data_IF_019999605552
#
_entry.id   IF_019999605552
#
_cell.length_a   1.000
_cell.length_b   1.000
_cell.length_c   1.000
_cell.angle_alpha   90.00
_cell.angle_beta   90.00
_cell.angle_gamma   90.00
#
_symmetry.space_group_name_H-M   'P 1'
#
loop_
_entity.id
_entity.type
_entity.pdbx_description
1 polymer ?
#
# COMPACT_ATOMS: atom_id res chain seq x y z
N UNK A 1 -14.99 -18.52 28.88
CA UNK A 1 -13.83 -17.83 29.09
C UNK A 1 -13.11 -18.25 30.31
N UNK A 2 -12.29 -19.03 30.35
CA UNK A 2 -11.39 -20.01 31.17
C UNK A 2 -10.39 -18.58 32.05
N UNK A 3 -10.79 -18.65 33.12
CA UNK A 3 -9.84 -17.67 34.08
C UNK A 3 -8.74 -18.35 34.10
N UNK A 4 -7.45 -17.78 34.11
CA UNK A 4 -5.92 -17.69 34.56
C UNK A 4 -6.40 -18.36 36.10
N UNK A 5 -6.01 -19.51 36.29
CA UNK A 5 -5.92 -20.24 37.73
C UNK A 5 -4.80 -19.29 38.36
N UNK A 6 -4.50 -18.03 39.17
CA UNK A 6 -3.19 -17.87 39.44
C UNK A 6 -3.07 -18.77 41.02
N UNK A 7 -2.02 -19.59 40.57
CA UNK A 7 -1.96 -20.96 42.26
C UNK A 7 -0.82 -20.24 42.66
N UNK A 8 -1.56 -19.46 43.60
CA UNK A 8 -0.54 -19.19 44.81
C UNK A 8 -0.06 -20.61 45.45
N UNK A 9 1.14 -20.97 45.17
CA UNK A 9 1.93 -22.28 45.30
C UNK A 9 2.03 -22.37 47.25
N UNK A 10 1.75 -22.91 47.93
CA UNK A 10 2.37 -22.83 49.47
C UNK A 10 3.07 -23.98 49.09
N UNK A 11 4.82 -23.41 49.00
CA UNK A 11 6.05 -23.71 48.65
C UNK A 11 6.46 -25.21 49.35
N UNK A 12 6.05 -24.95 51.17
CA UNK A 12 6.66 -25.87 51.85
C UNK A 12 5.78 -27.04 51.75
N UNK A 13 4.33 -27.36 51.48
CA UNK A 13 3.28 -28.36 51.67
C UNK A 13 3.80 -28.90 50.13
N UNK A 14 4.17 -28.63 48.89
CA UNK A 14 4.22 -29.17 47.46
C UNK A 14 6.06 -29.82 47.93
N UNK A 15 6.80 -28.94 48.32
CA UNK A 15 8.36 -29.68 48.57
C UNK A 15 8.03 -31.20 49.44
N UNK A 16 7.33 -31.02 50.27
CA UNK A 16 7.08 -32.15 51.28
C UNK A 16 6.67 -33.43 50.08
N UNK A 17 5.87 -33.27 49.78
CA UNK A 17 5.36 -34.05 48.64
C UNK A 17 6.08 -34.79 47.19
N UNK A 18 7.29 -33.76 46.81
CA UNK A 18 8.06 -33.70 45.90
C UNK A 18 7.63 -33.63 44.77
N UNK A 19 6.45 -32.55 44.82
CA UNK A 19 5.65 -32.10 43.18
C UNK A 19 6.25 -31.01 43.08
N UNK A 20 6.87 -30.84 41.71
CA UNK A 20 6.79 -29.42 40.79
C UNK A 20 5.92 -29.07 40.55
N UNK A 21 6.24 -27.55 40.63
CA UNK A 21 5.19 -26.65 39.89
C UNK A 21 4.63 -26.92 38.02
N UNK A 22 5.20 -27.42 37.80
CA UNK A 22 5.10 -28.18 36.21
C UNK A 22 4.06 -29.45 36.74
N UNK A 23 4.06 -29.87 37.08
CA UNK A 23 2.81 -31.17 37.18
C UNK A 23 1.68 -30.57 37.85
N UNK A 24 1.44 -29.74 38.83
CA UNK A 24 0.30 -28.69 38.74
C UNK A 24 -0.45 -28.50 37.91
N UNK A 25 0.41 -27.43 36.79
CA UNK A 25 -0.10 -26.94 35.78
C UNK A 25 0.01 -28.07 34.42
N UNK A 26 0.49 -28.66 34.70
CA UNK A 26 -0.11 -30.03 33.27
C UNK A 26 -1.07 -30.78 33.81
N UNK A 27 -1.23 -30.93 35.45
CA UNK A 27 -2.73 -31.28 35.68
C UNK A 27 -3.71 -30.18 35.31
N UNK A 28 -3.50 -28.87 35.18
CA UNK A 28 -4.75 -28.10 35.48
C UNK A 28 -4.91 -27.56 33.36
N UNK A 29 -4.11 -27.99 32.80
CA UNK A 29 -3.81 -28.05 31.80
C UNK A 29 -5.16 -29.23 31.17
N UNK A 30 -4.40 -30.24 31.06
CA UNK A 30 -5.03 -31.46 30.87
C UNK A 30 -6.81 -31.62 31.65
N UNK A 31 -6.79 -31.26 32.59
CA UNK A 31 -7.98 -31.20 33.66
C UNK A 31 -9.47 -29.75 32.58
N UNK A 32 -8.91 -28.67 32.96
CA UNK A 32 -9.19 -27.92 32.62
C UNK A 32 -9.34 -27.82 30.88
N UNK A 33 -8.14 -27.36 30.34
CA UNK A 33 -8.29 -27.37 29.00
C UNK A 33 -8.44 -28.43 27.79
N UNK A 34 -7.84 -29.09 27.98
CA UNK A 34 -7.93 -30.55 27.72
C UNK A 34 -6.42 -30.40 26.87
N UNK A 35 -5.72 -31.73 26.63
CA UNK A 35 -4.46 -32.26 25.77
C UNK A 35 -5.07 -33.07 24.77
N UNK A 36 -4.74 -32.29 23.26
CA UNK A 36 -4.50 -33.18 22.54
C UNK A 36 -3.24 -34.89 22.69
N UNK A 37 -4.12 -36.17 22.60
CA UNK A 37 -3.36 -37.14 23.18
C UNK A 37 -2.77 -37.57 21.56
N UNK A 38 -3.73 -37.80 20.78
CA UNK A 38 -3.48 -38.33 19.48
C UNK A 38 -4.08 -37.75 18.32
N UNK A 39 -3.69 -37.92 17.27
CA UNK A 39 -4.27 -37.34 15.67
C UNK A 39 -5.17 -38.49 14.90
N UNK A 40 -6.59 -38.51 14.79
CA UNK A 40 -7.10 -39.50 13.38
C UNK A 40 -6.61 -38.84 11.89
N UNK A 41 -6.38 -39.48 11.18
CA UNK A 41 -6.67 -39.05 9.59
C UNK A 41 -7.71 -39.67 9.02
N UNK A 42 -8.51 -39.13 8.07
CA UNK A 42 -9.93 -39.13 7.35
C UNK A 42 -9.28 -38.70 6.64
N UNK A 43 -8.86 -39.45 5.38
CA UNK A 43 -8.53 -38.95 3.89
C UNK A 43 -7.42 -37.98 4.17
N UNK A 44 -7.71 -36.59 3.44
CA UNK A 44 -6.34 -35.59 3.63
C UNK A 44 -6.69 -34.38 5.10
N UNK A 45 -7.88 -34.96 5.83
CA UNK A 45 -7.94 -34.64 6.89
C UNK A 45 -7.44 -35.12 8.26
N UNK A 46 -6.75 -34.01 9.29
CA UNK A 46 -6.41 -34.48 10.86
C UNK A 46 -7.01 -34.03 11.49
N UNK A 47 -8.20 -34.72 12.44
CA UNK A 47 -8.69 -34.29 13.71
C UNK A 47 -7.65 -34.84 15.07
N UNK A 48 -7.94 -34.06 15.96
CA UNK A 48 -7.60 -34.22 17.24
C UNK A 48 -7.97 -34.80 18.13
N UNK A 49 -7.54 -35.74 18.61
CA UNK A 49 -8.11 -36.24 19.78
C UNK A 49 -7.60 -35.64 21.27
N UNK A 50 -8.77 -35.16 21.99
CA UNK A 50 -8.65 -34.19 22.80
C UNK A 50 -9.23 -35.47 24.06
N UNK A 51 -8.14 -34.99 25.27
CA UNK A 51 -8.43 -36.09 26.20
C UNK A 51 -8.89 -34.85 27.42
N UNK A 52 -9.84 -34.18 28.17
CA UNK A 52 -10.58 -33.69 29.46
C UNK A 52 -11.21 -34.31 29.69
N UNK A 53 -11.53 -33.32 31.59
CA UNK A 53 -12.75 -34.05 32.06
C UNK A 53 -13.78 -33.75 31.91
N UNK A 54 -15.15 -34.18 32.41
CA UNK A 54 -15.99 -33.73 31.96
C UNK A 54 -16.50 -32.50 32.70
N UNK A 55 -17.80 -31.94 32.25
CA UNK A 55 -17.75 -30.86 32.52
C UNK A 55 -18.39 -30.37 33.89
N UNK A 56 -18.74 -31.30 34.25
CA UNK A 56 -19.10 -31.42 35.66
C UNK A 56 -18.00 -31.05 36.86
N UNK A 57 -17.09 -31.52 36.25
CA UNK A 57 -15.89 -31.54 37.18
C UNK A 57 -14.89 -30.31 37.42
N UNK A 58 -15.39 -29.79 36.01
CA UNK A 58 -14.18 -28.22 36.30
C UNK A 58 -15.34 -27.33 36.32
N UNK A 59 -16.54 -27.21 36.29
CA UNK A 59 -17.32 -25.80 36.29
C UNK A 59 -17.38 -24.88 37.94
N UNK A 60 -16.49 -25.57 39.08
CA UNK A 60 -16.49 -24.58 39.90
C UNK A 60 -14.99 -24.96 40.63
N UNK A 61 -14.33 -23.59 41.63
CA UNK A 61 -13.18 -24.06 42.45
C UNK A 61 -12.97 -25.30 42.97
N UNK A 62 -13.82 -25.72 43.73
CA UNK A 62 -14.11 -26.35 44.58
C UNK A 62 -13.80 -28.06 44.39
N UNK A 63 -14.71 -28.56 43.25
CA UNK A 63 -14.40 -29.44 42.26
C UNK A 63 -12.96 -29.86 41.35
N UNK A 64 -12.63 -28.60 41.03
CA UNK A 64 -11.19 -28.38 40.61
C UNK A 64 -10.13 -28.66 41.47
N UNK A 65 -10.52 -28.22 42.99
CA UNK A 65 -9.76 -28.56 43.98
C UNK A 65 -9.47 -29.77 44.59
N UNK A 66 -10.68 -30.89 44.24
CA UNK A 66 -11.01 -32.08 44.38
C UNK A 66 -10.08 -32.79 43.44
N UNK A 67 -9.53 -32.33 42.41
CA UNK A 67 -8.85 -33.28 41.56
C UNK A 67 -7.43 -33.78 41.81
N UNK A 68 -6.82 -35.33 41.89
CA UNK A 68 -6.25 -35.78 41.80
C UNK A 68 -4.87 -35.42 41.37
N UNK A 69 -3.57 -35.44 42.56
CA UNK A 69 -2.25 -35.41 41.92
C UNK A 69 -1.91 -36.48 42.44
N UNK A 70 -1.06 -37.07 41.66
CA UNK A 70 -0.13 -38.29 41.71
C UNK A 70 1.26 -38.05 42.19
N UNK A 71 1.34 -38.44 43.26
CA UNK A 71 2.89 -37.70 43.79
C UNK A 71 4.31 -38.64 43.39
N UNK A 72 5.21 -38.45 43.03
CA UNK A 72 6.24 -39.20 43.02
C UNK A 72 6.80 -40.46 43.62
N UNK A 73 5.47 -40.24 44.87
CA UNK A 73 5.60 -41.86 45.74
C UNK A 73 4.53 -42.57 45.19
N UNK A 74 3.39 -42.30 44.68
CA UNK A 74 2.18 -42.96 44.09
C UNK A 74 1.11 -42.36 44.95
N UNK A 75 0.89 -41.97 45.72
CA UNK A 75 0.34 -40.98 46.46
C UNK A 75 -0.44 -40.45 45.94
N UNK A 76 -1.68 -40.13 45.94
CA UNK A 76 -3.29 -39.19 45.24
C UNK A 76 -3.18 -38.71 46.89
N UNK A 77 -3.32 -36.98 45.97
CA UNK A 77 -3.45 -36.28 47.12
C UNK A 77 -4.03 -35.08 46.68
N UNK A 78 -5.48 -34.02 47.04
CA UNK A 78 -6.43 -33.22 46.31
C UNK A 78 -5.68 -32.47 45.78
N UNK A 79 -5.67 -31.64 44.41
CA UNK A 79 -4.94 -30.03 43.90
C UNK A 79 -5.18 -29.26 45.51
N UNK A 80 -6.42 -28.64 46.02
CA UNK A 80 -6.67 -28.13 47.08
C UNK A 80 -5.83 -28.41 48.27
N UNK A 81 -4.65 -29.25 48.76
CA UNK A 81 -3.92 -28.93 49.49
C UNK A 81 -2.31 -28.57 49.27
N UNK A 82 -2.21 -28.57 47.85
CA UNK A 82 -0.98 -27.89 47.36
C UNK A 82 -0.90 -26.53 46.33
N UNK A 83 -2.05 -26.05 46.56
CA UNK A 83 -2.68 -24.95 45.42
C UNK A 83 -4.37 -23.99 45.83
N UNK A 84 -3.66 -22.87 46.11
CA UNK A 84 -5.20 -21.92 46.32
C UNK A 84 -5.85 -21.86 45.12
N UNK A 85 -7.14 -22.29 44.84
CA UNK A 85 -7.75 -21.85 43.40
C UNK A 85 -8.45 -20.95 43.64
N UNK A 86 -8.94 -19.63 42.74
CA UNK A 86 -9.54 -18.83 42.83
C UNK A 86 -10.15 -18.20 41.29
N UNK A 87 -11.65 -18.03 41.30
CA UNK A 87 -11.88 -17.50 39.96
C UNK A 87 -11.39 -16.42 39.84
N UNK A 88 -10.38 -15.74 38.67
CA UNK A 88 -10.29 -14.45 38.68
C UNK A 88 -10.80 -14.54 36.99
N UNK A 89 -10.54 -13.12 36.82
CA UNK A 89 -10.80 -12.38 35.06
C UNK A 89 -9.55 -12.18 34.58
N UNK A 90 -9.21 -12.38 33.46
CA UNK A 90 -8.04 -12.50 33.34
C UNK A 90 -7.59 -12.48 31.11
N UNK A 91 -6.79 -11.85 30.88
CA UNK A 91 -6.84 -12.28 29.57
C UNK A 91 -6.76 -13.33 29.18
N UNK A 92 -7.30 -13.76 28.17
CA UNK A 92 -7.77 -15.33 27.31
C UNK A 92 -6.16 -15.33 27.01
N UNK A 93 -5.77 -14.41 26.21
CA UNK A 93 -4.36 -14.87 25.61
C UNK A 93 -3.26 -13.43 25.60
N UNK A 94 -2.23 -13.59 25.96
CA UNK A 94 -1.09 -12.71 25.97
C UNK A 94 -0.19 -12.83 25.10
N UNK A 95 -0.26 -12.03 24.11
CA UNK A 95 0.32 -11.81 23.14
C UNK A 95 1.98 -11.08 23.43
N UNK A 96 2.82 -11.61 22.86
CA UNK A 96 4.35 -10.43 22.68
C UNK A 96 5.09 -10.54 21.38
N UNK A 97 5.26 -9.33 21.38
CA UNK A 97 6.32 -8.83 19.98
C UNK A 97 7.56 -8.55 20.78
N UNK A 98 8.79 -8.88 20.10
CA UNK A 98 9.66 -8.68 20.67
C UNK A 98 10.27 -8.67 21.99
N UNK A 99 9.58 -9.90 23.00
CA UNK A 99 9.66 -9.74 23.98
C UNK A 99 8.34 -8.66 25.43
N UNK A 100 8.06 -8.08 24.37
CA UNK A 100 7.22 -7.19 25.30
C UNK A 100 5.32 -7.70 24.98
N UNK A 101 4.75 -7.77 25.86
CA UNK A 101 3.22 -7.64 25.66
C UNK A 101 3.43 -6.36 24.89
N UNK A 102 1.85 -6.88 23.74
CA UNK A 102 1.19 -6.37 22.77
C UNK A 102 -0.23 -6.56 22.68
N UNK A 103 -0.76 -5.34 22.80
CA UNK A 103 -2.55 -5.28 22.35
C UNK A 103 -2.87 -4.83 21.17
N UNK A 104 -3.56 -5.63 20.44
CA UNK A 104 -3.73 -5.41 19.25
C UNK A 104 -5.66 -4.76 19.03
N UNK A 105 -5.95 -3.29 18.67
CA UNK A 105 -6.58 -3.08 18.57
C UNK A 105 -6.89 -2.84 16.82
N UNK A 106 -7.73 -3.37 16.07
CA UNK A 106 -8.46 -3.44 14.80
C UNK A 106 -9.31 -2.40 14.74
N UNK A 107 -9.17 -1.84 13.51
CA UNK A 107 -9.74 -0.42 12.86
C UNK A 107 -10.25 -1.13 11.67
N UNK A 108 -11.47 -1.05 11.68
CA UNK A 108 -12.07 -1.21 9.71
C UNK A 108 -12.35 0.32 9.10
N UNK A 109 -11.83 0.43 8.60
CA UNK A 109 -12.29 2.17 7.98
C UNK A 109 -13.69 1.70 6.66
N UNK A 110 -14.56 2.96 6.74
CA UNK A 110 -15.51 2.62 5.48
C UNK A 110 -16.13 3.76 4.83
N UNK A 111 -15.87 4.65 4.44
CA UNK A 111 -16.16 5.93 3.65
C UNK A 111 -15.34 6.94 4.11
N UNK A 112 -14.04 6.74 4.83
CA UNK A 112 -13.15 7.68 5.57
C UNK A 112 -11.39 7.42 4.68
N UNK A 113 -11.58 8.57 4.82
CA UNK A 113 -9.45 8.28 4.16
C UNK A 113 -9.12 8.11 5.63
N UNK A 114 -7.72 7.24 5.31
CA UNK A 114 -7.08 7.01 6.33
C UNK A 114 -6.26 7.89 6.70
N UNK A 115 -5.46 8.89 6.39
CA UNK A 115 -5.36 9.84 6.79
C UNK A 115 -5.82 10.71 7.42
N UNK A 116 -7.04 11.13 7.39
CA UNK A 116 -7.70 11.96 7.78
C UNK A 116 -8.01 11.18 9.45
N UNK A 117 -8.37 9.50 9.36
CA UNK A 117 -8.47 9.19 10.82
C UNK A 117 -7.65 9.29 11.77
N UNK A 118 -5.97 8.53 11.03
CA UNK A 118 -5.26 9.06 12.18
C UNK A 118 -4.88 9.73 12.62
N UNK A 119 -4.79 11.05 11.90
CA UNK A 119 -5.09 12.71 12.40
C UNK A 119 -6.02 13.11 13.46
N UNK A 120 -7.20 12.61 13.22
CA UNK A 120 -8.03 12.42 14.14
C UNK A 120 -7.98 12.13 15.57
N UNK A 121 -7.40 10.60 15.64
CA UNK A 121 -7.21 9.26 16.74
C UNK A 121 -6.16 9.95 16.77
N UNK A 122 -4.67 9.81 16.58
CA UNK A 122 -4.08 10.63 17.40
C UNK A 122 -4.22 11.76 17.99
N UNK A 123 -5.35 12.74 17.94
CA UNK A 123 -5.29 14.24 18.54
C UNK A 123 -6.00 13.72 19.73
N UNK A 124 -7.03 12.74 19.10
CA UNK A 124 -7.86 12.46 20.23
C UNK A 124 -7.14 11.51 21.40
N UNK A 125 -6.28 10.22 20.98
CA UNK A 125 -5.58 9.68 21.90
C UNK A 125 -4.77 10.83 22.45
N UNK A 126 -3.95 11.59 22.62
CA UNK A 126 -3.42 12.68 22.85
C UNK A 126 -3.79 13.30 24.05
N UNK A 127 -5.09 13.87 23.68
CA UNK A 127 -6.06 14.62 24.67
C UNK A 127 -6.64 13.81 25.50
N UNK A 128 -7.38 12.75 25.41
CA UNK A 128 -8.06 11.34 26.16
C UNK A 128 -7.64 10.56 26.88
N UNK A 129 -6.71 9.67 26.27
CA UNK A 129 -5.62 8.80 27.43
C UNK A 129 -4.59 9.22 27.49
N UNK A 130 -4.73 8.93 29.03
CA UNK A 130 -3.66 9.07 29.58
C UNK A 130 -2.69 8.23 30.47
N UNK A 131 -1.50 7.51 29.39
CA UNK A 131 -1.14 6.58 29.86
C UNK A 131 0.93 7.08 29.40
N UNK A 132 1.44 6.46 30.07
CA UNK A 132 2.80 6.18 30.78
C UNK A 132 3.78 6.20 28.82
N UNK A 133 4.35 7.03 28.80
CA UNK A 133 4.84 6.89 27.48
C UNK A 133 6.37 6.46 27.09
N UNK A 134 6.61 5.94 28.60
CA UNK A 134 7.80 4.99 28.70
C UNK A 134 7.94 3.66 28.96
N UNK A 135 6.45 3.81 29.15
CA UNK A 135 6.31 2.17 29.57
C UNK A 135 5.35 1.47 27.89
N UNK A 136 4.74 2.23 27.40
CA UNK A 136 3.51 1.45 26.53
C UNK A 136 3.80 2.84 25.29
N UNK A 137 4.14 1.91 24.32
CA UNK A 137 4.51 2.55 23.26
C UNK A 137 3.42 1.99 21.84
N UNK A 138 2.80 3.30 21.51
CA UNK A 138 1.65 2.81 20.53
C UNK A 138 1.91 2.92 18.84
N UNK A 139 2.11 1.70 18.18
CA UNK A 139 2.10 1.85 16.87
C UNK A 139 0.90 1.55 16.26
N UNK A 140 0.88 2.43 14.68
CA UNK A 140 0.11 2.19 14.08
C UNK A 140 0.35 1.22 12.75
N UNK A 141 -0.22 0.39 12.79
CA UNK A 141 0.87 -0.85 12.01
C UNK A 141 -0.76 -1.38 10.68
N UNK A 142 -0.36 -2.11 9.99
CA UNK A 142 -0.91 -2.69 8.76
C UNK A 142 -0.87 -1.62 7.30
N UNK A 143 -2.00 -1.74 7.14
CA UNK A 143 -2.24 -0.75 5.24
C UNK A 143 -1.50 1.10 6.07
N UNK A 144 -1.47 1.16 7.02
CA UNK A 144 -1.11 2.65 7.09
C UNK A 144 1.06 2.76 7.15
N UNK A 145 1.23 1.57 7.45
CA UNK A 145 2.81 1.29 7.26
C UNK A 145 3.08 1.13 5.69
N UNK A 146 2.32 0.34 5.19
CA UNK A 146 2.83 -0.30 4.14
C UNK A 146 2.16 1.22 2.96
N UNK A 147 1.80 1.98 3.33
CA UNK A 147 1.18 2.98 2.75
C UNK A 147 2.05 3.93 2.99
N UNK A 148 3.05 4.08 4.08
CA UNK A 148 4.14 5.35 3.98
C UNK A 148 4.96 4.94 3.71
N UNK A 149 5.19 3.85 4.02
CA UNK A 149 6.63 2.92 2.89
C UNK A 149 6.66 3.08 1.28
N UNK A 150 5.38 2.61 0.70
CA UNK A 150 5.47 3.47 -0.67
C UNK A 150 5.23 4.58 -1.11
N UNK A 151 4.99 5.50 -0.08
CA UNK A 151 4.90 7.03 -0.13
C UNK A 151 6.69 7.36 -0.37
N UNK A 152 7.37 6.96 0.52
CA UNK A 152 8.84 7.50 0.68
C UNK A 152 9.41 6.81 -0.69
N UNK A 153 9.13 5.54 -0.59
CA UNK A 153 9.73 5.19 -1.87
C UNK A 153 9.44 5.59 -2.91
N UNK A 154 8.35 5.74 -3.16
CA UNK A 154 8.01 6.98 -4.81
C UNK A 154 8.34 8.16 -5.15
N UNK A 155 7.91 8.98 -3.44
CA UNK A 155 8.91 10.25 -3.77
C UNK A 155 10.44 10.24 -3.88
N UNK A 156 11.16 9.21 -4.20
CA UNK A 156 12.63 8.81 -4.49
C UNK A 156 12.42 8.91 -5.81
N UNK A 157 11.70 7.57 -6.02
CA UNK A 157 11.70 7.40 -7.30
C UNK A 157 11.24 7.99 -8.64
N UNK A 158 9.83 8.72 -8.66
CA UNK A 158 9.33 9.42 -9.10
C UNK A 158 10.25 10.46 -10.12
N UNK A 159 11.06 11.54 -8.98
CA UNK A 159 11.94 12.13 -9.15
C UNK A 159 12.91 11.82 -10.13
N UNK A 160 13.61 10.48 -9.49
CA UNK A 160 14.60 9.96 -10.79
C UNK A 160 13.95 9.55 -11.85
N UNK A 161 13.01 9.09 -12.26
CA UNK A 161 12.39 8.82 -13.53
C UNK A 161 11.96 9.43 -14.31
N UNK A 162 11.66 10.47 -14.13
CA UNK A 162 11.23 12.13 -14.65
C UNK A 162 12.70 13.00 -14.91
N UNK A 163 13.86 12.72 -14.17
CA UNK A 163 14.87 13.00 -14.74
C UNK A 163 15.31 12.47 -15.58
N UNK A 164 15.56 10.82 -15.66
CA UNK A 164 16.16 9.95 -16.44
C UNK A 164 15.47 9.95 -17.98
N UNK A 165 14.16 9.89 -17.86
CA UNK A 165 13.20 10.82 -19.05
C UNK A 165 13.58 11.82 -19.30
N UNK A 166 13.70 12.79 -18.55
CA UNK A 166 14.10 13.98 -19.71
C UNK A 166 15.61 14.20 -20.17
N UNK A 167 16.60 13.53 -19.20
CA UNK A 167 17.86 13.03 -20.01
C UNK A 167 17.86 12.15 -21.56
N UNK A 168 17.13 11.41 -21.85
CA UNK A 168 16.24 10.75 -22.71
C UNK A 168 15.48 11.42 -23.59
N UNK A 169 15.11 12.10 -23.54
CA UNK A 169 13.93 12.94 -24.05
C UNK A 169 15.30 14.11 -24.88
N UNK A 170 15.93 14.32 -24.19
CA UNK A 170 17.16 15.60 -24.83
C UNK A 170 18.17 14.52 -25.88
N UNK A 171 18.46 13.58 -25.30
CA UNK A 171 19.29 12.62 -26.20
C UNK A 171 18.60 12.56 -27.37
N UNK A 172 16.93 12.38 -27.55
CA UNK A 172 16.34 11.58 -28.75
C UNK A 172 16.31 13.35 -29.72
N UNK A 173 16.05 14.45 -28.93
CA UNK A 173 15.93 14.93 -29.74
C UNK A 173 17.06 16.43 -30.20
N UNK A 174 17.87 15.72 -29.35
CA UNK A 174 19.71 17.05 -29.40
C UNK A 174 19.16 18.54 -29.14
N UNK A 175 18.12 19.00 -28.36
CA UNK A 175 17.39 20.65 -28.11
C UNK A 175 16.72 20.54 -26.95
N UNK A 176 17.43 20.36 -26.04
CA UNK A 176 16.65 20.99 -24.16
C UNK A 176 15.75 21.40 -24.57
N UNK A 177 15.07 22.47 -25.08
CA UNK A 177 13.71 22.83 -25.82
C UNK A 177 12.93 22.32 -25.90
N UNK A 178 12.87 21.25 -26.83
CA UNK A 178 11.89 20.62 -27.33
C UNK A 178 11.86 19.32 -26.07
N UNK A 179 12.83 18.63 -25.59
CA UNK A 179 12.47 18.28 -24.26
C UNK A 179 11.96 19.03 -23.21
N UNK A 180 11.84 19.96 -23.03
CA UNK A 180 10.99 20.29 -22.10
C UNK A 180 9.47 20.92 -22.09
N UNK A 181 9.34 20.96 -23.48
CA UNK A 181 8.27 21.33 -24.16
C UNK A 181 7.50 19.87 -23.92
N UNK A 182 8.16 18.71 -24.41
CA UNK A 182 7.78 17.58 -23.98
C UNK A 182 6.70 17.02 -22.71
N UNK A 183 8.15 17.87 -21.80
CA UNK A 183 7.73 17.66 -20.29
C UNK A 183 6.50 18.34 -19.78
N UNK A 184 5.99 19.64 -20.62
CA UNK A 184 5.40 20.08 -20.09
C UNK A 184 3.67 19.45 -20.08
N UNK A 185 3.90 18.24 -21.17
CA UNK A 185 2.21 17.46 -20.99
C UNK A 185 2.31 16.67 -20.04
N UNK A 186 3.29 16.45 -18.65
CA UNK A 186 2.97 15.31 -17.56
C UNK A 186 2.09 16.20 -16.85
N UNK A 187 2.34 17.56 -16.29
CA UNK A 187 1.36 18.53 -14.94
C UNK A 187 -0.34 18.64 -15.91
N UNK A 188 -0.23 18.39 -17.14
CA UNK A 188 -1.63 18.28 -17.77
C UNK A 188 -2.43 17.18 -17.49
N UNK A 189 -1.62 16.42 -17.77
CA UNK A 189 -1.66 14.81 -17.91
C UNK A 189 -1.90 14.47 -16.56
N UNK A 190 -1.14 14.85 -15.65
CA UNK A 190 -1.62 14.74 -14.36
C UNK A 190 -2.97 15.13 -13.37
N UNK A 191 -3.21 16.69 -13.78
CA UNK A 191 -4.12 17.01 -13.90
C UNK A 191 -5.85 16.60 -14.40
N UNK A 192 -5.41 16.11 -15.76
CA UNK A 192 -6.63 15.57 -16.39
C UNK A 192 -6.65 13.76 -15.23
N UNK A 193 -5.89 13.36 -14.46
CA UNK A 193 -5.93 12.16 -14.18
C UNK A 193 -6.99 12.28 -12.54
N UNK A 194 -6.14 13.59 -12.03
CA UNK A 194 -6.63 14.04 -10.57
C UNK A 194 -8.07 14.66 -10.38
N UNK A 195 -8.50 14.99 -11.94
CA UNK A 195 -9.78 15.64 -12.04
C UNK A 195 -10.54 14.28 -12.10
N UNK A 196 -10.43 13.16 -12.49
CA UNK A 196 -11.14 11.94 -12.40
C UNK A 196 -11.36 11.80 -11.38
N UNK A 197 -10.15 10.88 -10.61
CA UNK A 197 -10.34 10.69 -9.48
C UNK A 197 -11.57 11.34 -8.16
N UNK A 198 -11.25 12.79 -8.50
CA UNK A 198 -11.93 13.61 -7.58
C UNK A 198 -13.42 13.66 -8.25
N UNK A 199 -13.58 13.96 -9.79
CA UNK A 199 -15.09 13.72 -10.22
C UNK A 199 -15.90 12.09 -9.33
N UNK A 200 -15.24 10.86 -9.53
CA UNK A 200 -15.60 10.10 -9.02
C UNK A 200 -15.49 9.48 -7.44
N UNK A 201 -14.98 10.63 -6.85
CA UNK A 201 -15.01 10.59 -5.64
C UNK A 201 -14.05 9.57 -4.97
N UNK A 202 -12.67 8.95 -5.43
CA UNK A 202 -11.79 8.23 -4.99
C UNK A 202 -11.27 9.10 -4.28
N UNK A 203 -10.21 8.73 -3.52
CA UNK A 203 -9.00 9.07 -2.59
C UNK A 203 -7.81 8.82 -3.68
N UNK A 204 -6.96 9.68 -3.26
CA UNK A 204 -5.06 9.70 -3.36
C UNK A 204 -4.95 8.10 -2.72
N UNK A 205 -4.76 7.13 -3.71
CA UNK A 205 -3.91 5.85 -2.69
C UNK A 205 -2.81 5.35 -3.70
N UNK A 206 -2.04 4.48 -3.15
CA UNK A 206 -0.58 4.32 -3.61
C UNK A 206 -0.80 3.25 -5.28
N UNK A 207 -2.46 2.84 -5.34
CA UNK A 207 -3.08 2.18 -6.82
C UNK A 207 -2.92 3.09 -7.71
N UNK A 208 -3.44 4.38 -7.39
CA UNK A 208 -3.74 5.61 -8.52
C UNK A 208 -2.20 6.14 -8.65
N UNK A 209 -1.15 6.38 -7.62
CA UNK A 209 -0.34 6.58 -7.57
C UNK A 209 0.74 5.90 -9.01
N UNK A 210 0.62 4.61 -8.87
CA UNK A 210 1.08 3.35 -10.08
C UNK A 210 0.71 4.13 -11.38
N UNK A 211 -0.75 4.46 -11.47
CA UNK A 211 -1.54 4.69 -12.51
C UNK A 211 -1.08 6.31 -13.20
N UNK A 212 -0.65 7.12 -12.16
CA UNK A 212 -0.13 8.54 -12.61
C UNK A 212 1.56 7.99 -13.27
N UNK A 213 1.98 7.17 -12.02
CA UNK A 213 3.35 7.06 -13.31
C UNK A 213 3.22 6.33 -14.86
N UNK A 214 2.01 4.93 -15.13
CA UNK A 214 1.87 4.57 -16.29
C UNK A 214 1.21 5.65 -16.98
N UNK A 215 0.51 7.11 -16.93
CA UNK A 215 0.50 7.48 -17.45
C UNK A 215 0.94 8.86 -17.81
N UNK A 216 1.98 9.21 -17.35
CA UNK A 216 3.00 9.91 -17.61
C UNK A 216 3.68 9.45 -18.48
N UNK A 217 3.88 8.16 -18.81
CA UNK A 217 4.93 7.51 -19.50
C UNK A 217 4.08 7.08 -20.98
N UNK A 218 2.76 7.13 -20.99
CA UNK A 218 2.25 6.98 -22.45
C UNK A 218 2.22 8.72 -23.11
N UNK A 219 1.78 9.54 -22.08
CA UNK A 219 1.64 10.43 -22.19
C UNK A 219 2.92 11.49 -23.28
N UNK A 220 4.17 11.23 -22.37
CA UNK A 220 5.24 10.98 -22.78
C UNK A 220 5.25 10.71 -24.31
N UNK A 221 5.51 9.67 -24.25
CA UNK A 221 5.71 8.70 -25.97
C UNK A 221 5.06 9.43 -26.75
N UNK A 222 3.15 9.87 -26.73
CA UNK A 222 2.53 10.28 -27.28
C UNK A 222 3.41 11.48 -28.29
N UNK A 223 3.60 12.66 -27.08
CA UNK A 223 4.44 13.75 -27.26
C UNK A 223 5.38 13.58 -28.24
N UNK A 224 6.27 12.46 -27.55
CA UNK A 224 8.00 12.24 -28.28
C UNK A 224 7.63 11.98 -30.11
N UNK A 225 6.39 11.00 -30.43
CA UNK A 225 5.36 10.84 -31.48
C UNK A 225 5.35 11.72 -32.81
N UNK A 226 4.65 12.12 -31.75
CA UNK A 226 4.01 13.95 -32.26
C UNK A 226 5.17 14.49 -32.92
N UNK A 227 5.91 15.12 -32.07
CA UNK A 227 7.22 16.24 -31.97
C UNK A 227 8.34 15.81 -32.95
N UNK A 228 8.45 14.56 -33.34
CA UNK A 228 9.97 13.73 -34.15
C UNK A 228 9.11 13.90 -35.60
N UNK A 229 7.93 13.55 -35.75
CA UNK A 229 7.20 13.73 -36.39
C UNK A 229 7.36 15.03 -37.25
N UNK A 230 7.07 16.10 -36.70
CA UNK A 230 7.13 17.24 -37.04
C UNK A 230 7.96 17.83 -37.43
N UNK A 231 9.20 17.36 -36.38
CA UNK A 231 10.63 17.73 -36.92
C UNK A 231 11.27 17.32 -38.44
N UNK A 232 10.99 15.60 -38.63
CA UNK A 232 11.04 15.33 -39.96
C UNK A 232 10.19 16.04 -41.20
N UNK A 233 9.04 16.26 -40.36
CA UNK A 233 8.57 17.35 -41.75
C UNK A 233 9.11 18.52 -41.85
N UNK A 234 9.66 18.92 -40.92
CA UNK A 234 10.40 20.34 -40.85
C UNK A 234 11.82 20.16 -41.87
N UNK A 235 12.36 19.36 -41.62
CA UNK A 235 13.68 19.22 -42.38
C UNK A 235 13.27 19.39 -44.17
N UNK A 236 12.12 18.78 -44.46
CA UNK A 236 11.79 18.61 -45.87
C UNK A 236 11.02 19.32 -46.70
N UNK A 237 10.28 20.43 -45.31
CA UNK A 237 9.47 21.66 -45.99
C UNK A 237 10.06 22.75 -45.42
N UNK A 238 9.99 23.69 -45.98
CA UNK A 238 10.63 25.36 -45.25
C UNK A 238 9.76 26.06 -44.64
N UNK A 239 8.38 26.17 -44.44
CA UNK A 239 7.40 27.00 -43.62
C UNK A 239 7.37 25.83 -42.59
N UNK A 240 7.28 26.63 -41.28
CA UNK A 240 7.29 26.19 -40.04
C UNK A 240 5.63 25.55 -39.76
N UNK A 241 4.97 26.75 -40.22
CA UNK A 241 2.91 26.49 -40.04
C UNK A 241 2.78 24.97 -40.84
N UNK A 242 3.20 24.97 -42.05
CA UNK A 242 2.75 23.92 -42.68
C UNK A 242 3.30 22.34 -41.83
N UNK A 243 4.59 22.37 -41.65
CA UNK A 243 5.00 21.07 -40.88
C UNK A 243 4.71 20.89 -39.82
N UNK A 244 3.81 21.80 -39.18
CA UNK A 244 3.39 21.34 -37.63
C UNK A 244 1.79 20.95 -38.00
N UNK A 245 1.34 21.71 -38.88
CA UNK A 245 -0.48 21.25 -39.39
C UNK A 245 -0.71 19.80 -40.29
N UNK A 246 0.47 19.68 -40.94
CA UNK A 246 0.97 18.49 -41.65
C UNK A 246 1.15 17.56 -40.87
N UNK A 247 2.09 17.73 -39.76
CA UNK A 247 2.51 16.77 -38.96
C UNK A 247 1.61 16.33 -38.31
N UNK A 248 0.81 17.11 -37.73
CA UNK A 248 -0.54 16.76 -36.71
C UNK A 248 -1.68 15.90 -37.06
N UNK A 249 -1.75 16.46 -38.79
CA UNK A 249 -2.98 15.52 -39.24
C UNK A 249 -2.38 14.59 -39.26
N UNK A 250 -1.27 13.77 -39.76
CA UNK A 250 -0.30 12.37 -40.04
C UNK A 250 -0.72 11.95 -39.18
N UNK A 251 -0.75 12.30 -37.58
CA UNK A 251 -0.48 11.88 -36.49
C UNK A 251 -1.49 11.73 -35.62
N UNK A 252 -2.57 12.51 -36.26
CA UNK A 252 -4.24 12.19 -35.38
C UNK A 252 -4.55 10.97 -35.58
N UNK A 253 -4.81 10.43 -36.59
CA UNK A 253 -5.18 8.89 -36.35
C UNK A 253 -4.95 7.71 -35.63
N UNK A 254 -3.01 7.85 -35.80
CA UNK A 254 -2.33 6.83 -34.84
C UNK A 254 -2.42 7.17 -33.36
N UNK A 255 -2.29 8.16 -32.56
CA UNK A 255 -2.43 8.88 -31.76
C UNK A 255 -3.90 8.86 -31.00
N UNK A 256 -5.02 8.56 -31.81
CA UNK A 256 -6.19 8.41 -31.61
C UNK A 256 -6.38 6.92 -31.48
N UNK A 257 -5.74 6.30 -32.05
CA UNK A 257 -5.97 4.92 -32.00
C UNK A 257 -5.67 4.18 -31.24
N UNK A 258 -4.20 4.50 -30.95
CA UNK A 258 -3.38 3.99 -29.48
C UNK A 258 -4.19 4.41 -27.89
N UNK A 259 -4.77 5.32 -28.17
CA UNK A 259 -5.32 6.51 -26.99
C UNK A 259 -6.65 5.41 -26.58
N UNK A 260 -7.81 5.13 -27.35
CA UNK A 260 -8.90 5.06 -27.68
C UNK A 260 -8.79 2.86 -27.44
N UNK A 261 -7.17 2.11 -27.95
CA UNK A 261 -7.26 1.20 -27.39
C UNK A 261 -6.90 0.80 -25.76
N UNK A 262 -6.14 1.50 -25.46
CA UNK A 262 -5.80 1.73 -23.85
C UNK A 262 -6.99 1.91 -23.04
N UNK A 263 -7.54 2.86 -23.79
CA UNK A 263 -9.10 3.45 -22.86
C UNK A 263 -10.39 2.09 -23.02
N UNK A 264 -10.28 1.29 -23.87
CA UNK A 264 -11.52 0.27 -24.22
C UNK A 264 -10.56 -0.82 -23.35
N UNK A 265 -9.48 -1.22 -23.15
CA UNK A 265 -8.75 -2.37 -22.46
C UNK A 265 -8.96 -2.29 -20.87
N UNK A 266 -9.01 -0.98 -20.50
CA UNK A 266 -8.74 -0.79 -19.26
C UNK A 266 -10.27 -0.20 -18.47
N UNK A 267 -11.11 0.29 -19.69
CA UNK A 267 -12.38 0.78 -19.40
C UNK A 267 -13.50 -0.70 -17.80
N UNK A 268 -12.95 -1.78 -18.53
CA UNK A 268 -13.83 -2.51 -17.55
C UNK A 268 -13.30 -2.23 -16.07
N UNK A 269 -11.69 -2.50 -16.06
CA UNK A 269 -11.43 -2.52 -14.25
C UNK A 269 -11.84 -0.88 -13.86
N UNK A 270 -11.60 0.17 -14.52
CA UNK A 270 -12.38 1.44 -14.27
C UNK A 270 -13.23 1.50 -13.79
N UNK A 271 -14.54 0.30 -14.11
CA UNK A 271 -15.88 0.17 -13.61
C UNK A 271 -16.29 -0.76 -12.99
N UNK A 272 -15.10 -1.25 -12.42
CA UNK A 272 -15.47 -2.84 -11.81
C UNK A 272 -16.27 -2.30 -10.31
N UNK A 273 -16.66 -3.44 -10.07
CA UNK A 273 -17.49 -3.08 -8.53
C UNK A 273 -16.97 -4.46 -7.20
N UNK A 274 -16.44 -5.52 -7.70
CA UNK A 274 -16.31 -6.53 -7.34
C UNK A 274 -15.21 -7.02 -6.47
N UNK A 275 -15.24 -7.99 -5.12
CA UNK A 275 -14.06 -8.34 -4.63
C UNK A 275 -12.33 -7.90 -5.16
N UNK A 276 -11.70 -7.16 -4.69
CA UNK A 276 -10.60 -6.95 -5.32
C UNK A 276 -10.35 -5.62 -6.39
N UNK A 277 -11.41 -4.86 -6.38
CA UNK A 277 -11.61 -3.83 -7.45
C UNK A 277 -10.85 -2.28 -6.65
N UNK A 278 -10.75 -2.52 -5.30
CA UNK A 278 -10.37 -1.40 -4.49
C UNK A 278 -9.05 -1.18 -5.01
N UNK A 279 -8.07 -1.91 -5.57
CA UNK A 279 -7.22 -1.69 -6.03
C UNK A 279 -6.81 -1.24 -7.33
N UNK A 280 -7.53 -2.40 -8.41
CA UNK A 280 -7.77 -2.07 -9.85
C UNK A 280 -8.24 -0.71 -10.66
N UNK A 281 -9.72 -0.59 -9.81
CA UNK A 281 -10.26 0.97 -10.09
C UNK A 281 -10.08 2.06 -9.84
N UNK A 282 -9.04 2.33 -9.37
CA UNK A 282 -7.79 3.89 -8.71
C UNK A 282 -7.36 3.93 -10.18
N UNK A 283 -6.55 2.75 -10.10
CA UNK A 283 -5.48 2.71 -11.21
C UNK A 283 -6.19 2.93 -12.51
N UNK A 284 -6.89 1.87 -13.16
CA UNK A 284 -7.55 2.15 -14.36
C UNK A 284 -7.94 3.83 -14.31
N UNK A 285 -9.15 4.28 -13.10
CA UNK A 285 -9.53 5.21 -13.34
C UNK A 285 -8.75 6.12 -13.97
N UNK A 286 -7.68 6.80 -13.83
CA UNK A 286 -6.25 7.45 -13.25
C UNK A 286 -6.06 7.59 -15.10
N UNK A 287 -6.01 5.98 -15.40
CA UNK A 287 -5.10 5.84 -16.94
C UNK A 287 -6.27 6.18 -17.74
N UNK A 288 -7.65 5.99 -17.92
CA UNK A 288 -8.65 5.91 -18.63
C UNK A 288 -9.11 7.46 -19.09
N UNK A 289 -9.36 8.16 -17.81
CA UNK A 289 -9.69 9.64 -18.14
C UNK A 289 -8.55 10.56 -18.36
N UNK A 290 -7.76 9.91 -17.68
CA UNK A 290 -6.39 10.88 -17.58
C UNK A 290 -5.45 10.73 -19.15
N UNK A 291 -5.49 9.50 -19.53
CA UNK A 291 -5.24 9.46 -20.93
C UNK A 291 -6.02 10.08 -22.49
N UNK A 292 -7.54 10.34 -21.88
CA UNK A 292 -8.15 10.70 -22.63
C UNK A 292 -8.01 12.59 -22.67
N UNK A 293 -7.63 13.15 -21.55
CA UNK A 293 -7.53 14.42 -21.30
C UNK A 293 -5.85 14.91 -22.01
N UNK A 294 -5.26 13.86 -21.92
CA UNK A 294 -3.43 14.27 -22.13
C UNK A 294 -3.71 13.82 -23.63
N UNK A 295 -4.58 12.86 -24.33
CA UNK A 295 -4.87 13.15 -25.77
C UNK A 295 -4.85 14.02 -26.74
N UNK A 296 -6.21 14.52 -25.48
CA UNK A 296 -6.65 16.08 -26.14
C UNK A 296 -5.61 16.81 -26.32
N UNK A 297 -4.74 17.06 -25.04
CA UNK A 297 -3.49 18.29 -25.00
C UNK A 297 -2.90 17.69 -25.74
N UNK A 298 -2.33 16.71 -26.38
CA UNK A 298 -1.16 16.57 -27.20
C UNK A 298 -1.35 17.16 -28.72
N UNK A 299 -2.96 16.57 -28.71
CA UNK A 299 -3.30 16.67 -30.46
C UNK A 299 -3.42 18.22 -30.78
N UNK A 300 -4.01 18.89 -29.68
CA UNK A 300 -4.40 20.49 -29.59
C UNK A 300 -2.86 21.64 -28.92
N UNK A 301 -2.76 21.22 -27.70
CA UNK A 301 -1.70 22.27 -27.09
C UNK A 301 -0.34 22.05 -27.45
N UNK A 302 0.01 20.79 -27.63
CA UNK A 302 1.44 20.34 -27.77
C UNK A 302 2.21 20.89 -29.40
N UNK A 303 1.55 20.69 -30.35
CA UNK A 303 1.33 21.36 -31.87
C UNK A 303 1.52 22.76 -31.56
N UNK A 304 0.47 24.07 -30.98
CA UNK A 304 0.76 24.70 -30.41
C UNK A 304 1.62 25.54 -29.89
N UNK A 305 2.11 24.87 -28.77
CA UNK A 305 3.38 25.63 -27.69
C UNK A 305 4.51 25.38 -29.12
N UNK A 306 3.98 23.99 -29.64
CA UNK A 306 5.91 23.51 -30.39
C UNK A 306 5.77 24.83 -31.59
N UNK A 307 5.00 25.32 -32.04
CA UNK A 307 4.82 26.57 -33.35
C UNK A 307 5.29 27.79 -32.43
N UNK A 308 4.70 28.54 -31.31
CA UNK A 308 5.07 28.93 -30.60
C UNK A 308 6.52 29.56 -30.29
N UNK A 309 6.91 28.46 -29.91
CA UNK A 309 8.33 28.56 -29.10
C UNK A 309 9.45 28.26 -30.48
N UNK A 310 9.29 27.48 -31.32
CA UNK A 310 9.97 28.01 -32.28
C UNK A 310 10.13 28.92 -33.39
N UNK A 311 8.56 29.30 -33.42
CA UNK A 311 8.85 31.10 -34.22
C UNK A 311 9.47 32.38 -33.56
N UNK A 312 9.26 31.97 -32.08
CA UNK A 312 10.04 32.89 -31.45
C UNK A 312 11.70 32.49 -31.21
N UNK A 313 12.08 31.76 -31.66
CA UNK A 313 13.47 31.68 -31.37
C UNK A 313 13.70 31.23 -33.53
N UNK A 314 12.70 31.39 -34.09
CA UNK A 314 13.34 31.59 -35.62
C UNK A 314 14.05 32.75 -36.06
N UNK A 315 13.34 34.08 -34.90
CA UNK A 315 13.32 35.37 -35.51
C UNK A 315 14.78 35.86 -34.70
N UNK A 316 15.44 34.86 -33.53
CA UNK A 316 16.44 35.22 -32.95
C UNK A 316 18.00 34.44 -33.94
N UNK A 317 17.55 33.19 -34.31
CA UNK A 317 18.38 32.60 -34.78
C UNK A 317 18.86 33.03 -36.36
N UNK A 318 18.25 34.33 -36.72
CA UNK A 318 18.40 35.13 -38.41
C UNK A 318 19.39 36.57 -37.49
N UNK A 319 19.95 36.47 -36.57
CA UNK A 319 21.21 37.50 -36.73
C UNK A 319 22.18 37.33 -37.31
N UNK A 320 22.53 37.97 -38.17
CA UNK A 320 23.45 37.41 -39.70
C UNK A 320 24.87 37.62 -39.29
N UNK A 321 25.28 36.43 -39.69
CA UNK A 321 27.26 35.85 -39.65
C UNK A 321 27.24 35.89 -40.87
N UNK A 322 27.18 37.20 -41.33
CA UNK A 322 27.96 37.66 -42.52
C UNK A 322 28.27 38.89 -42.51
N UNK A 323 29.19 39.27 -41.70
CA UNK A 323 30.08 40.62 -42.45
C UNK A 323 31.42 40.39 -42.08
N UNK A 324 32.08 39.48 -41.81
CA UNK A 324 33.84 38.93 -41.79
C UNK A 324 34.27 38.18 -42.38
N UNK A 325 33.63 37.65 -43.45
CA UNK A 325 34.52 37.08 -44.32
C UNK A 325 34.95 37.72 -45.42
N UNK A 326 34.17 38.70 -45.99
CA UNK A 326 34.79 39.51 -47.33
C UNK A 326 35.58 40.21 -46.89
N UNK A 327 36.97 40.34 -45.80
CA UNK A 327 37.85 41.30 -45.77
C UNK A 327 39.21 41.02 -46.17
N UNK A 328 39.01 39.52 -46.27
CA UNK A 328 40.38 39.03 -46.70
C UNK A 328 40.51 38.24 -47.66
N UNK A 329 40.00 38.44 -49.13
CA UNK A 329 40.33 38.01 -50.32
C UNK A 329 41.19 38.78 -51.26
#
# INVERSE_FOLDING_TARGET
EIASCLVGSEMCIRDRYGLNVSDVADLIELAIGGASISQIFVGSKSYDVICRFDDASRNSPERIGNLLLTTGSGTKIPLSQVAEIKMTTGASTITREMNKRHLTVRVNLRGVDLTAFLNKANALIDKEVKYDHDSVHLKWAGQFENQHRAYARLGAVVPLALGLMLLLLFAACGKFRQAALMMSVVPLALFGGMLALNVRGMTLNVSSAVGFIALVGVAIQNGVIMISHINNLRTRERDLKDAVITGTKHRFRPILMTATVAVLGLLPASVSTGIGSDVQRPLATVIVYGLLFATVITLYVLPALYYMIEKHYEGKDLTPVSEEKELHA
#
